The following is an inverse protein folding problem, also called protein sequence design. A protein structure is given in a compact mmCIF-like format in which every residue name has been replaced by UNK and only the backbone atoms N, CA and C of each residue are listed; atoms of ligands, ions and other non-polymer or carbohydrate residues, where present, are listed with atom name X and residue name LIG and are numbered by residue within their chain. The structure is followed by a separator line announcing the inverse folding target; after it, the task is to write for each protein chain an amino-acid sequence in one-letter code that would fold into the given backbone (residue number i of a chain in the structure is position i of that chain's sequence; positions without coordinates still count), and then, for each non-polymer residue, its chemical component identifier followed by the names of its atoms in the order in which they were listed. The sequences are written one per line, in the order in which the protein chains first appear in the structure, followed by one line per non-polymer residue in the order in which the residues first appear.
data_IF_908805920416
#
_entry.id   IF_908805920416
#
_cell.length_a   1.000
_cell.length_b   1.000
_cell.length_c   1.000
_cell.angle_alpha   90.00
_cell.angle_beta   90.00
_cell.angle_gamma   90.00
#
_symmetry.space_group_name_H-M   'P 1'
#
loop_
_entity.id
_entity.type
_entity.pdbx_description
1 polymer ?
#
# COMPACT_ATOMS: atom_id res chain seq x y z
N UNK A 1 20.37 -17.01 -13.07
CA UNK A 1 20.22 -15.91 -11.85
C UNK A 1 21.35 -16.43 -11.23
N UNK A 2 22.17 -15.51 -11.47
CA UNK A 2 23.79 -15.17 -10.15
C UNK A 2 23.18 -14.76 -9.23
N UNK A 3 24.11 -15.32 -8.19
CA UNK A 3 23.80 -15.10 -6.71
C UNK A 3 24.34 -13.72 -6.01
N UNK A 4 23.95 -12.93 -5.75
CA UNK A 4 23.97 -11.15 -5.83
C UNK A 4 25.59 -11.14 -4.68
N UNK A 5 25.99 -12.12 -4.67
CA UNK A 5 27.22 -12.27 -3.22
C UNK A 5 28.41 -12.03 -4.11
N UNK A 6 28.46 -12.46 -5.62
CA UNK A 6 29.75 -12.73 -6.65
C UNK A 6 30.07 -11.15 -6.90
N UNK A 7 29.39 -9.86 -6.84
CA UNK A 7 28.90 -8.58 -7.17
C UNK A 7 29.50 -7.39 -6.29
N UNK A 8 29.25 -7.67 -5.50
CA UNK A 8 29.79 -6.54 -4.24
C UNK A 8 31.37 -6.71 -4.12
N UNK A 9 32.36 -5.57 -4.34
CA UNK A 9 33.65 -5.63 -4.06
C UNK A 9 33.91 -5.27 -2.63
N UNK A 10 34.54 -5.97 -1.62
CA UNK A 10 34.90 -5.84 -0.56
C UNK A 10 34.27 -5.88 1.14
N UNK A 11 33.02 -6.93 1.06
CA UNK A 11 32.20 -7.10 1.69
C UNK A 11 32.05 -8.45 1.81
N UNK A 12 33.45 -9.35 2.58
CA UNK A 12 33.08 -10.74 3.05
C UNK A 12 32.26 -10.18 4.14
N UNK A 13 30.84 -10.73 4.15
CA UNK A 13 30.62 -10.70 5.20
C UNK A 13 31.06 -12.47 6.06
N UNK A 14 31.20 -12.14 7.47
CA UNK A 14 31.67 -13.47 8.06
C UNK A 14 30.89 -14.83 7.57
N UNK A 15 31.95 -15.90 7.69
CA UNK A 15 31.10 -17.16 7.19
C UNK A 15 30.41 -17.85 8.85
N UNK A 16 29.54 -16.95 9.32
CA UNK A 16 28.99 -17.56 10.27
C UNK A 16 28.21 -18.83 9.94
N UNK A 17 28.61 -20.07 10.21
CA UNK A 17 27.48 -21.17 9.36
C UNK A 17 26.07 -21.44 10.13
N UNK A 18 26.18 -20.70 11.64
CA UNK A 18 24.28 -20.68 12.55
C UNK A 18 24.17 -19.14 11.78
N UNK A 19 24.20 -18.28 10.95
CA UNK A 19 23.42 -17.43 10.46
C UNK A 19 22.97 -17.78 9.27
N UNK A 20 23.05 -18.78 8.57
CA UNK A 20 22.35 -19.43 7.28
C UNK A 20 21.30 -20.34 8.28
N UNK A 21 21.42 -21.06 9.07
CA UNK A 21 20.22 -21.63 9.90
C UNK A 21 18.97 -20.95 10.65
N UNK A 22 19.32 -19.79 11.41
CA UNK A 22 18.60 -19.14 12.20
C UNK A 22 17.24 -18.19 11.26
N UNK A 23 18.58 -17.91 9.59
CA UNK A 23 17.13 -17.42 8.52
C UNK A 23 16.32 -18.17 8.08
N UNK A 24 16.68 -19.53 7.94
CA UNK A 24 15.41 -20.74 7.68
C UNK A 24 14.50 -20.60 8.18
N UNK A 25 14.06 -20.65 9.26
CA UNK A 25 12.95 -21.20 10.39
C UNK A 25 11.85 -19.64 10.12
N UNK A 26 12.46 -18.66 9.29
CA UNK A 26 10.87 -17.78 9.58
C UNK A 26 10.51 -18.20 8.43
N UNK A 27 9.24 -18.41 9.06
CA UNK A 27 8.20 -18.55 7.60
C UNK A 27 7.44 -17.36 7.44
N UNK A 28 7.96 -16.67 5.97
CA UNK A 28 7.14 -15.77 5.35
C UNK A 28 8.23 -14.59 5.07
N UNK A 29 9.95 -14.68 5.48
CA UNK A 29 10.83 -14.23 5.27
C UNK A 29 10.98 -14.28 3.78
N UNK A 30 10.16 -13.52 2.78
CA UNK A 30 10.93 -13.04 1.56
C UNK A 30 12.49 -12.53 2.09
N UNK A 31 13.07 -12.84 1.67
CA UNK A 31 14.56 -12.50 1.82
C UNK A 31 14.66 -11.37 0.27
N UNK A 32 14.38 -10.21 1.00
CA UNK A 32 14.54 -8.64 0.25
C UNK A 32 15.96 -9.13 0.13
N UNK A 33 16.44 -8.85 -1.22
CA UNK A 33 17.93 -8.45 -0.85
C UNK A 33 18.05 -7.11 -0.12
N UNK A 34 19.13 -6.82 0.87
CA UNK A 34 19.15 -5.80 2.02
C UNK A 34 18.93 -6.31 3.24
N UNK A 35 18.26 -7.66 3.74
CA UNK A 35 18.62 -7.63 5.06
C UNK A 35 20.07 -7.75 5.71
N UNK A 36 20.62 -6.61 6.46
CA UNK A 36 21.63 -6.90 6.45
C UNK A 36 21.96 -7.14 8.38
N UNK A 37 22.63 -7.80 9.12
CA UNK A 37 22.43 -7.13 10.67
C UNK A 37 22.88 -5.86 10.80
N UNK A 38 22.38 -5.70 12.40
CA UNK A 38 22.50 -4.29 12.37
C UNK A 38 23.78 -3.68 12.29
N UNK A 39 24.81 -4.36 12.91
CA UNK A 39 25.87 -3.77 12.33
C UNK A 39 26.70 -3.81 11.03
N UNK A 40 26.24 -4.57 10.42
CA UNK A 40 26.53 -3.78 8.74
C UNK A 40 26.23 -3.17 8.09
N UNK A 41 24.72 -2.73 8.74
CA UNK A 41 23.59 -1.66 8.16
C UNK A 41 24.93 -1.08 7.33
N UNK A 42 25.42 0.21 8.26
CA UNK A 42 25.81 1.15 7.68
C UNK A 42 27.45 0.84 6.53
N UNK A 43 28.18 0.16 6.35
CA UNK A 43 28.94 -0.55 5.58
C UNK A 43 28.40 -0.94 3.98
N UNK A 44 26.92 -1.64 4.37
CA UNK A 44 26.30 -1.57 3.28
C UNK A 44 25.38 -0.65 2.58
N UNK A 45 24.64 0.02 3.49
CA UNK A 45 24.18 1.26 2.60
C UNK A 45 25.66 2.14 2.08
N UNK A 46 26.65 2.61 2.88
CA UNK A 46 27.77 2.69 1.84
C UNK A 46 28.09 2.31 0.66
N UNK A 47 28.26 0.83 0.74
CA UNK A 47 28.73 0.24 -0.48
C UNK A 47 27.64 0.40 -1.83
N UNK A 48 26.34 0.39 -0.93
CA UNK A 48 25.20 0.47 -2.06
C UNK A 48 25.16 2.06 -2.79
N UNK A 49 25.30 2.98 -2.03
CA UNK A 49 25.32 4.43 -2.33
C UNK A 49 26.91 4.74 -3.66
N UNK A 50 27.57 4.20 -3.43
CA UNK A 50 29.42 3.99 -3.94
C UNK A 50 28.58 3.43 -5.50
N UNK A 51 27.99 1.94 -5.20
CA UNK A 51 27.83 1.75 -6.83
C UNK A 51 26.29 1.90 -7.85
N UNK A 52 26.14 2.66 -6.48
CA UNK A 52 24.64 3.19 -6.98
C UNK A 52 25.02 4.93 -7.86
N UNK A 53 25.97 5.33 -7.63
CA UNK A 53 26.61 6.89 -7.90
C UNK A 53 25.80 6.86 -9.55
N UNK A 54 26.47 6.01 -10.35
CA UNK A 54 26.58 6.08 -11.73
C UNK A 54 25.11 6.01 -12.04
N UNK A 55 24.20 5.33 -11.50
CA UNK A 55 23.06 4.72 -11.52
C UNK A 55 21.84 5.57 -11.22
N UNK A 56 22.35 6.74 -10.74
CA UNK A 56 20.96 7.93 -10.41
C UNK A 56 20.56 7.38 -8.59
N UNK A 57 20.86 6.42 -8.10
CA UNK A 57 20.25 6.09 -6.48
C UNK A 57 20.22 7.06 -5.65
N UNK A 58 19.29 7.42 -5.23
CA UNK A 58 19.07 8.74 -4.40
C UNK A 58 17.97 7.94 -2.90
N UNK A 59 18.61 8.33 -2.04
CA UNK A 59 18.17 8.26 -0.55
C UNK A 59 16.22 8.58 -0.71
N UNK A 60 15.44 7.44 0.14
CA UNK A 60 13.68 8.05 -0.18
C UNK A 60 13.27 7.96 1.52
N UNK A 61 12.80 9.08 1.97
CA UNK A 61 11.86 8.69 3.22
C UNK A 61 10.32 8.14 3.52
N UNK A 62 10.11 7.82 4.62
CA UNK A 62 9.47 7.17 4.59
C UNK A 62 7.88 8.17 4.10
N UNK A 63 7.49 9.42 4.54
CA UNK A 63 6.67 10.20 4.08
C UNK A 63 6.81 10.59 2.65
N UNK A 64 7.87 10.54 1.76
CA UNK A 64 7.55 10.23 0.55
C UNK A 64 7.58 9.07 -0.45
N UNK A 65 7.66 7.97 0.03
CA UNK A 65 7.07 6.33 -0.37
C UNK A 65 5.64 6.30 0.37
N UNK A 66 5.07 7.17 1.41
CA UNK A 66 3.80 7.58 1.77
C UNK A 66 2.85 7.95 0.75
N UNK A 67 3.71 9.24 0.55
CA UNK A 67 2.36 9.77 -0.74
C UNK A 67 2.57 9.24 -1.66
N UNK A 68 3.71 8.55 -2.44
CA UNK A 68 3.95 7.70 -3.91
C UNK A 68 2.41 6.81 -3.93
N UNK A 69 2.91 5.70 -2.76
CA UNK A 69 1.46 4.67 -2.19
C UNK A 69 0.27 5.43 -2.75
N UNK A 70 -0.18 6.17 -1.75
CA UNK A 70 -1.42 6.81 -1.63
C UNK A 70 -1.89 7.29 -2.91
N UNK A 71 -0.97 8.01 -3.27
CA UNK A 71 -1.00 8.32 -4.97
C UNK A 71 -1.91 6.84 -6.20
N UNK A 72 -1.00 5.84 -5.72
CA UNK A 72 -1.01 4.76 -6.81
C UNK A 72 -2.16 3.97 -5.95
N UNK A 73 -2.80 4.11 -5.21
CA UNK A 73 -4.19 3.47 -4.10
C UNK A 73 -3.21 2.43 -3.90
N UNK A 74 -2.32 2.14 -3.23
CA UNK A 74 -1.31 0.84 -2.74
C UNK A 74 -1.95 0.50 -1.57
N UNK A 75 -2.55 -0.43 -1.38
CA UNK A 75 -2.91 -0.69 0.40
C UNK A 75 -1.44 -0.80 1.22
N UNK A 76 -1.67 -0.65 2.41
CA UNK A 76 -0.76 -1.14 3.37
C UNK A 76 -1.17 -1.80 4.49
N UNK A 77 -0.31 -3.11 4.39
CA UNK A 77 -0.71 -4.02 5.33
C UNK A 77 -1.13 -3.53 6.75
N UNK A 78 -2.02 -3.94 7.31
CA UNK A 78 -2.43 -3.48 8.82
C UNK A 78 -3.05 -2.30 8.69
N UNK A 79 -3.12 -1.86 8.24
CA UNK A 79 -3.71 0.19 7.81
C UNK A 79 -4.73 0.05 7.05
N UNK A 80 -4.78 -0.24 5.58
CA UNK A 80 -5.86 -0.61 4.78
C UNK A 80 -6.29 -1.95 4.38
N UNK A 81 -5.55 -2.78 4.57
CA UNK A 81 -5.99 -4.39 4.44
C UNK A 81 -5.21 -5.00 5.74
N UNK A 82 -6.17 -6.35 6.34
CA UNK A 82 -5.81 -6.92 7.65
C UNK A 82 -7.09 -8.12 7.66
N UNK A 83 -7.12 -8.97 8.71
CA UNK A 83 -7.74 -9.82 8.55
C UNK A 83 -9.68 -9.98 8.91
N UNK A 84 -10.08 -8.18 8.79
CA UNK A 84 -11.02 -8.05 8.79
C UNK A 84 -11.79 -7.60 7.63
N UNK A 85 -10.83 -8.03 7.05
CA UNK A 85 -11.10 -6.99 5.24
C UNK A 85 -10.67 -8.32 4.26
N UNK A 86 -12.17 -8.46 3.80
CA UNK A 86 -11.76 -9.71 2.26
C UNK A 86 -11.26 -9.33 1.15
N UNK A 87 -10.71 -10.29 0.40
CA UNK A 87 -10.04 -9.51 -0.93
C UNK A 87 -11.01 -8.75 -1.99
N UNK A 88 -11.98 -9.39 -1.61
CA UNK A 88 -13.43 -8.44 -2.82
C UNK A 88 -13.41 -7.46 -2.23
N UNK A 89 -13.72 -6.96 -0.54
CA UNK A 89 -14.33 -5.93 -0.39
C UNK A 89 -12.48 -4.63 -0.81
N UNK A 90 -11.98 -5.56 -0.73
CA UNK A 90 -10.33 -4.57 -0.97
C UNK A 90 -9.65 -3.97 -2.15
N UNK A 91 -11.15 -4.51 -3.42
CA UNK A 91 -11.01 -4.55 -4.30
C UNK A 91 -9.45 -5.29 -5.23
N UNK A 92 -9.50 -6.43 -4.67
CA UNK A 92 -8.26 -7.35 -5.36
C UNK A 92 -8.66 -8.70 -6.22
N UNK A 93 -10.23 -8.51 -6.55
CA UNK A 93 -11.34 -9.53 -7.23
C UNK A 93 -10.25 -9.97 -7.94
N UNK A 94 -9.03 -9.58 -9.26
CA UNK A 94 -8.35 -9.50 -9.83
C UNK A 94 -7.42 -11.06 -9.55
N UNK A 95 -6.64 -11.05 -8.27
CA UNK A 95 -6.06 -12.08 -7.55
C UNK A 95 -6.56 -13.23 -7.11
N UNK A 96 -7.90 -13.05 -7.10
CA UNK A 96 -8.80 -14.43 -6.36
C UNK A 96 -9.37 -15.19 -7.54
N UNK A 97 -8.80 -16.35 -7.77
CA UNK A 97 -8.80 -17.47 -9.18
C UNK A 97 -9.66 -18.37 -7.78
N UNK A 98 -11.46 -17.98 -8.10
CA UNK A 98 -12.45 -18.89 -7.60
C UNK A 98 -12.46 -19.64 -8.28
N UNK A 99 -11.90 -19.60 -9.55
CA UNK A 99 -12.42 -21.24 -10.59
C UNK A 99 -10.98 -21.96 -10.42
N UNK A 100 -9.86 -21.86 -9.80
CA UNK A 100 -8.57 -22.88 -9.33
C UNK A 100 -9.58 -24.13 -8.22
N UNK A 101 -8.72 -25.00 -7.98
CA UNK A 101 -9.18 -26.27 -7.19
C UNK A 101 -9.38 -25.34 -5.45
N UNK A 102 -9.74 -26.58 -4.85
CA UNK A 102 -9.85 -26.01 -3.43
C UNK A 102 -9.05 -24.96 -2.55
N UNK A 103 -9.22 -24.23 -1.66
CA UNK A 103 -8.29 -23.68 -1.16
C UNK A 103 -9.39 -22.88 0.29
N UNK A 104 -8.02 -22.61 1.19
CA UNK A 104 -9.02 -22.15 2.69
C UNK A 104 -9.55 -21.02 2.14
N UNK A 105 -10.98 -20.71 2.27
CA UNK A 105 -12.22 -19.44 2.35
C UNK A 105 -12.59 -19.53 1.30
N UNK A 106 -12.26 -20.63 -0.10
CA UNK A 106 -13.02 -20.38 -1.03
C UNK A 106 -14.46 -19.93 -1.22
N UNK A 107 -15.20 -20.86 -0.47
CA UNK A 107 -16.74 -21.12 -0.56
C UNK A 107 -17.12 -20.32 0.34
N UNK A 108 -16.64 -19.08 1.42
CA UNK A 108 -16.98 -17.52 1.88
C UNK A 108 -16.81 -16.92 0.53
N UNK A 109 -15.51 -16.64 0.04
CA UNK A 109 -15.77 -15.79 -0.76
C UNK A 109 -16.50 -15.77 -1.90
N UNK A 110 -16.71 -17.10 -2.55
CA UNK A 110 -17.63 -17.55 -3.51
C UNK A 110 -19.37 -16.94 -3.02
N UNK A 111 -19.42 -17.24 -2.06
CA UNK A 111 -20.70 -16.64 -1.44
C UNK A 111 -20.92 -15.47 -1.38
N UNK A 112 -19.65 -14.19 -1.20
CA UNK A 112 -19.48 -12.80 -0.95
C UNK A 112 -19.56 -12.40 -1.85
N UNK A 113 -18.96 -12.66 -3.02
CA UNK A 113 -19.12 -12.61 -4.80
C UNK A 113 -20.52 -12.60 -4.98
N UNK A 114 -21.33 -13.65 -4.65
CA UNK A 114 -22.73 -13.84 -5.39
C UNK A 114 -23.64 -12.61 -4.80
N UNK A 115 -23.26 -13.02 -3.28
CA UNK A 115 -24.82 -11.79 -2.52
C UNK A 115 -24.02 -10.15 -2.08
N UNK A 116 -22.74 -10.15 -3.28
CA UNK A 116 -22.07 -8.55 -3.37
C UNK A 116 -21.53 -7.92 -2.08
N UNK A 117 -20.43 -7.27 -2.23
CA UNK A 117 -19.69 -7.00 -0.90
C UNK A 117 -20.42 -6.09 -0.18
N UNK A 118 -20.23 -5.47 0.91
CA UNK A 118 -21.63 -4.34 1.59
C UNK A 118 -20.38 -3.09 2.20
N UNK A 119 -19.37 -3.28 1.36
CA UNK A 119 -18.30 -1.90 1.99
C UNK A 119 -17.68 -2.26 0.89
N UNK A 120 -16.94 -1.22 0.16
CA UNK A 120 -15.56 -1.27 -0.72
C UNK A 120 -14.56 -0.52 -0.37
N UNK A 121 -13.20 -1.10 -0.51
CA UNK A 121 -12.02 0.42 -0.79
C UNK A 121 -11.97 1.27 -1.96
N UNK A 122 -11.90 2.40 -1.58
CA UNK A 122 -11.81 3.87 -2.45
C UNK A 122 -10.93 4.19 -2.34
N UNK A 123 -10.19 5.23 -3.36
CA UNK A 123 -9.70 6.45 -3.64
C UNK A 123 -10.24 7.34 -3.09
N UNK A 124 -10.10 8.53 -2.44
CA UNK A 124 -10.59 10.01 -2.59
C UNK A 124 -9.94 10.94 -2.57
N UNK A 125 -10.14 12.09 -3.61
CA UNK A 125 -9.11 13.12 -3.82
C UNK A 125 -9.85 14.13 -3.04
N UNK A 126 -9.32 14.94 -1.50
CA UNK A 126 -10.20 15.99 -0.90
C UNK A 126 -10.28 17.86 -1.73
N UNK A 127 -11.03 18.05 -1.43
CA UNK A 127 -10.93 19.87 -1.88
C UNK A 127 -9.36 20.66 -1.38
N UNK A 128 -9.15 21.19 -2.01
CA UNK A 128 -7.72 21.90 -1.56
C UNK A 128 -7.61 22.79 -0.11
N UNK A 129 -6.38 22.73 0.49
CA UNK A 129 -6.27 23.22 2.07
C UNK A 129 -6.57 22.37 2.86
N UNK A 130 -6.44 22.78 4.37
CA UNK A 130 -7.33 22.42 5.17
C UNK A 130 -6.21 21.32 5.98
N UNK A 131 -6.79 20.45 6.99
CA UNK A 131 -6.10 19.48 7.78
C UNK A 131 -6.17 18.03 6.97
N UNK A 132 -5.19 17.65 7.20
CA UNK A 132 -5.22 16.17 6.34
C UNK A 132 -6.09 15.08 7.72
N UNK A 133 -6.49 14.47 6.65
CA UNK A 133 -7.55 13.15 7.51
C UNK A 133 -6.84 12.35 8.64
N UNK A 134 -7.38 11.85 9.42
CA UNK A 134 -6.05 10.79 10.24
C UNK A 134 -6.77 9.46 9.97
N UNK A 135 -6.49 8.40 10.11
CA UNK A 135 -6.78 7.23 10.48
C UNK A 135 -7.55 7.07 11.07
N UNK A 136 -8.62 6.61 10.95
CA UNK A 136 -10.15 6.36 11.43
C UNK A 136 -11.34 7.62 11.42
N UNK A 137 -10.98 8.58 10.73
CA UNK A 137 -11.42 9.67 10.27
C UNK A 137 -13.09 9.08 9.59
N UNK A 138 -14.40 9.30 9.80
CA UNK A 138 -15.29 9.18 9.44
C UNK A 138 -15.82 10.15 8.01
N UNK A 139 -16.10 8.79 7.23
CA UNK A 139 -16.58 9.43 5.65
C UNK A 139 -18.15 9.25 5.85
N UNK A 140 -18.52 10.57 5.32
CA UNK A 140 -19.52 10.95 5.57
C UNK A 140 -20.70 10.90 4.37
N UNK A 141 -21.93 10.69 4.02
CA UNK A 141 -22.87 11.24 2.99
C UNK A 141 -24.18 11.47 3.44
N UNK A 142 -24.33 12.72 3.02
CA UNK A 142 -25.89 13.54 3.58
C UNK A 142 -25.63 13.57 5.39
N UNK A 143 -24.40 13.41 5.68
CA UNK A 143 -24.32 13.92 7.42
C UNK A 143 -24.47 12.50 8.11
N UNK A 144 -24.44 11.44 7.36
CA UNK A 144 -24.31 10.05 7.81
C UNK A 144 -23.03 9.48 8.15
N UNK A 145 -22.70 8.83 8.76
CA UNK A 145 -21.62 8.05 8.31
C UNK A 145 -21.29 6.83 7.83
N UNK A 146 -20.81 6.71 6.61
CA UNK A 146 -21.08 5.47 5.73
C UNK A 146 -19.77 5.24 5.55
N UNK A 147 -18.61 5.29 6.35
CA UNK A 147 -17.17 4.37 5.88
C UNK A 147 -16.27 5.15 7.08
N UNK A 148 -15.04 4.97 6.37
CA UNK A 148 -14.09 5.18 8.14
C UNK A 148 -12.49 5.23 6.53
N UNK A 149 -11.55 6.15 6.76
CA UNK A 149 -10.65 6.42 6.44
C UNK A 149 -9.11 5.59 6.95
N UNK A 150 -8.64 4.95 6.13
CA UNK A 150 -7.67 3.85 6.33
C UNK A 150 -5.82 4.99 6.13
N UNK A 151 -5.67 5.19 4.96
CA UNK A 151 -4.82 6.21 5.38
C UNK A 151 -5.22 7.26 4.54
N UNK A 152 -4.51 8.49 4.37
CA UNK A 152 -4.34 9.75 4.28
C UNK A 152 -3.11 10.40 4.06
N UNK A 153 -2.80 11.53 3.49
CA UNK A 153 -1.92 12.11 3.00
C UNK A 153 -1.96 13.05 1.56
N UNK A 154 -0.82 14.08 1.62
CA UNK A 154 -0.26 15.15 0.37
C UNK A 154 -0.11 14.30 -0.49
N UNK A 155 -0.55 13.99 -1.83
CA UNK A 155 -0.32 13.33 -2.79
C UNK A 155 0.81 14.35 -3.78
N UNK A 156 1.99 14.46 -3.72
CA UNK A 156 3.02 15.35 -4.10
C UNK A 156 2.86 15.57 -5.79
N UNK A 157 2.21 14.51 -6.86
CA UNK A 157 1.94 14.78 -8.25
C UNK A 157 0.96 15.20 -7.96
N UNK A 158 -0.22 15.00 -8.00
CA UNK A 158 -1.60 14.79 -7.83
C UNK A 158 -2.21 16.60 -7.28
N UNK A 159 -0.58 17.04 -6.43
CA UNK A 159 -1.15 18.42 -5.85
C UNK A 159 -2.09 18.58 -4.85
N UNK A 160 -2.70 17.52 -4.25
CA UNK A 160 -4.31 16.85 -3.76
C UNK A 160 -3.68 16.08 -2.20
N UNK A 161 -4.56 16.42 -1.56
CA UNK A 161 -5.11 15.47 -0.14
C UNK A 161 -5.65 14.20 -0.96
N UNK A 162 -5.03 13.59 -0.75
CA UNK A 162 -5.40 12.09 -0.95
C UNK A 162 -6.22 11.30 0.13
N UNK A 163 -7.06 10.81 0.55
CA UNK A 163 -7.60 9.97 1.64
C UNK A 163 -7.89 8.58 0.69
N UNK A 164 -7.71 7.05 1.32
CA UNK A 164 -7.81 5.58 0.87
C UNK A 164 -8.87 5.47 2.22
N UNK A 165 -9.55 4.44 2.54
CA UNK A 165 -10.90 4.03 2.72
C UNK A 165 -11.88 3.21 2.37
N UNK A 166 -12.35 2.82 3.39
CA UNK A 166 -13.61 2.09 3.18
C UNK A 166 -15.02 2.79 3.20
N UNK A 167 -15.96 2.86 2.11
CA UNK A 167 -16.95 3.23 1.95
C UNK A 167 -18.67 2.35 1.81
N UNK A 168 -19.44 2.30 2.50
CA UNK A 168 -20.90 1.13 1.62
C UNK A 168 -20.60 1.19 0.57
N UNK A 169 -20.91 0.04 -0.11
CA UNK A 169 -20.51 -0.40 -1.79
C UNK A 169 -21.42 0.11 -2.25
N UNK A 170 -22.45 0.85 -2.14
CA UNK A 170 -23.59 1.89 -3.28
C UNK A 170 -22.89 3.10 -3.13
N UNK A 171 -21.77 3.59 -2.74
CA UNK A 171 -20.87 4.98 -2.51
C UNK A 171 -19.64 5.03 -3.38
N UNK A 172 -19.40 3.86 -3.77
CA UNK A 172 -17.93 3.36 -4.33
C UNK A 172 -17.38 3.78 -5.68
N UNK A 173 -18.79 4.18 -6.16
CA UNK A 173 -18.36 4.37 -7.73
C UNK A 173 -17.75 5.75 -7.85
N UNK A 174 -17.16 5.76 -8.49
CA UNK A 174 -16.09 6.81 -9.16
C UNK A 174 -17.13 8.45 -9.45
N UNK A 175 -16.37 9.63 -8.96
CA UNK A 175 -17.29 10.71 -9.01
C UNK A 175 -18.41 10.68 -7.90
N UNK A 176 -18.43 9.99 -7.04
CA UNK A 176 -19.16 10.34 -5.80
C UNK A 176 -18.69 11.23 -4.64
N UNK A 177 -19.49 12.20 -4.41
CA UNK A 177 -19.04 13.11 -3.44
C UNK A 177 -19.66 12.82 -2.03
N UNK A 178 -18.54 12.81 -1.53
CA UNK A 178 -18.54 12.47 0.30
C UNK A 178 -17.97 13.82 0.75
N UNK A 179 -17.99 13.25 2.35
CA UNK A 179 -17.40 14.61 3.03
C UNK A 179 -15.78 13.47 3.49
N UNK A 180 -15.32 13.78 4.78
CA UNK A 180 -14.32 13.46 5.44
C UNK A 180 -14.35 14.13 6.72
N UNK A 181 -14.58 14.19 7.73
CA UNK A 181 -14.65 14.73 9.13
C UNK A 181 -12.88 14.66 9.43
N UNK A 182 -12.06 15.83 9.41
CA UNK A 182 -10.65 16.44 9.52
C UNK A 182 -10.93 16.95 10.93
N UNK A 183 -10.71 16.30 11.86
CA UNK A 183 -10.97 16.48 13.13
C UNK A 183 -12.03 17.68 13.68
N UNK A 184 -13.30 17.43 13.05
CA UNK A 184 -14.68 18.27 13.75
C UNK A 184 -15.10 19.37 12.87
N UNK A 185 -13.65 19.17 11.15
CA UNK A 185 -14.38 19.84 10.11
C UNK A 185 -14.85 18.94 8.77
N UNK A 186 -15.77 19.19 8.42
CA UNK A 186 -16.40 18.47 7.31
C UNK A 186 -15.16 18.93 5.77
N UNK A 187 -14.45 18.41 5.54
CA UNK A 187 -14.13 18.24 4.40
C UNK A 187 -14.63 17.70 2.77
N UNK A 188 -14.60 18.25 1.90
CA UNK A 188 -15.31 17.96 0.38
C UNK A 188 -14.65 16.86 -0.03
N UNK A 189 -14.73 15.54 -0.72
CA UNK A 189 -14.06 14.56 -1.19
C UNK A 189 -14.77 13.62 -2.53
N UNK A 190 -14.02 13.45 -3.26
CA UNK A 190 -14.49 13.25 -4.52
C UNK A 190 -14.09 11.77 -4.42
N UNK A 191 -15.03 10.46 -4.68
CA UNK A 191 -14.72 9.30 -5.32
C UNK A 191 -13.98 9.07 -6.52
N UNK A 192 -12.40 8.53 -6.65
CA UNK A 192 -11.66 8.74 -7.96
C UNK A 192 -11.09 7.70 -8.28
N UNK A 193 -11.81 6.97 -9.31
CA UNK A 193 -10.78 5.76 -10.61
C UNK A 193 -9.93 5.37 -9.75
N UNK A 194 -9.14 4.22 -9.47
CA UNK A 194 -8.13 3.48 -8.81
C UNK A 194 -7.19 3.46 -10.23
N UNK A 195 -5.90 3.58 -9.72
CA UNK A 195 -5.21 4.49 -8.61
C UNK A 195 -5.47 6.20 -9.51
N UNK A 196 -5.14 7.21 -8.92
CA UNK A 196 -5.70 8.38 -9.54
C UNK A 196 -4.67 8.77 -10.16
N UNK A 197 -3.15 8.61 -9.85
CA UNK A 197 -2.02 8.50 -10.38
C UNK A 197 -1.17 7.30 -11.68
N UNK A 198 -1.34 7.84 -12.99
CA UNK A 198 -0.82 6.69 -13.56
C UNK A 198 -1.23 5.38 -13.77
N UNK A 199 -2.49 5.67 -13.83
CA UNK A 199 -3.55 4.24 -13.78
C UNK A 199 -2.69 3.21 -14.88
N UNK A 200 -2.54 3.82 -16.06
CA UNK A 200 -1.84 2.29 -16.87
C UNK A 200 -0.33 2.02 -16.42
N UNK A 201 0.22 2.76 -15.38
CA UNK A 201 1.70 2.27 -14.74
C UNK A 201 2.40 2.66 -16.06
N UNK A 202 2.54 3.55 -16.86
CA UNK A 202 3.07 4.11 -17.88
C UNK A 202 4.03 4.62 -17.51
N UNK A 203 4.79 4.65 -16.65
CA UNK A 203 5.40 5.56 -16.09
C UNK A 203 6.33 4.53 -15.40
N UNK A 204 5.68 3.36 -14.94
CA UNK A 204 6.26 2.43 -13.97
C UNK A 204 6.79 1.50 -14.83
N UNK A 205 6.73 1.62 -16.30
CA UNK A 205 6.55 0.29 -17.30
C UNK A 205 7.73 1.67 -18.45
N UNK A 206 8.22 2.68 -18.26
CA UNK A 206 9.44 3.21 -19.18
C UNK A 206 10.77 3.07 -18.80
#
# INVERSE_FOLDING_TARGET
MGRYRDTLPGAALPDDPNASRERGSAAGRSLAPGFADEEHAAALHASLHEAGADHGLVDVGMYAMESMRLEKAYRHWKQDIDRDVTPLEAGFERLVALGKGEFAGRDALRRQAEAGVQRRFVQMLLEPGGIEPMFGAPILAAGQVVGQVTSAGFGHRLERSVALGYVSAGLAEAGTDLQVDCFGKARSATVVAEPAWDPRNDRLRS
#
